data_IF_440286707571
#
_entry.id   IF_440286707571
#
_cell.length_a   1.000
_cell.length_b   1.000
_cell.length_c   1.000
_cell.angle_alpha   90.00
_cell.angle_beta   90.00
_cell.angle_gamma   90.00
#
_symmetry.space_group_name_H-M   'P 1'
#
loop_
_entity.id
_entity.type
_entity.pdbx_description
1 polymer ?
#
# COMPACT_ATOMS: atom_id res chain seq x y z
N UNK A 1 14.07 -4.27 10.87
CA UNK A 1 13.78 -3.25 10.62
C UNK A 1 13.86 -2.57 11.58
N UNK A 2 14.71 -1.11 11.78
CA UNK A 2 13.99 -0.22 12.92
C UNK A 2 13.94 0.81 11.91
N UNK A 3 12.60 1.08 12.00
CA UNK A 3 11.62 2.07 11.69
C UNK A 3 12.22 3.06 12.61
N UNK A 4 12.24 3.55 14.03
CA UNK A 4 12.80 4.61 14.84
C UNK A 4 13.32 5.67 13.80
N UNK A 5 14.43 4.87 13.10
CA UNK A 5 15.48 5.86 12.41
C UNK A 5 14.50 6.39 11.18
N UNK A 6 13.50 5.88 10.65
CA UNK A 6 13.03 6.62 9.79
C UNK A 6 11.86 7.75 10.15
N UNK A 7 11.01 7.59 11.13
CA UNK A 7 9.64 8.49 12.01
C UNK A 7 11.02 9.76 12.28
N UNK A 8 11.89 9.57 12.34
CA UNK A 8 12.66 10.86 13.01
C UNK A 8 13.28 11.67 11.57
N UNK A 9 13.49 10.65 10.47
CA UNK A 9 13.92 11.87 9.16
C UNK A 9 12.49 13.21 8.98
N UNK A 10 12.54 13.90 8.01
CA UNK A 10 11.77 14.78 7.52
C UNK A 10 10.87 14.19 6.63
N UNK A 11 10.63 12.69 6.06
CA UNK A 11 9.90 11.98 5.19
C UNK A 11 8.57 12.24 6.13
N UNK A 12 7.62 12.33 4.98
CA UNK A 12 6.32 12.76 5.44
C UNK A 12 5.64 11.46 5.59
N UNK A 13 4.46 11.01 6.62
CA UNK A 13 3.60 9.85 6.17
C UNK A 13 4.00 8.75 6.76
N UNK A 14 5.11 8.44 7.73
CA UNK A 14 5.52 7.22 8.19
C UNK A 14 4.90 6.96 9.08
N UNK A 15 4.62 5.20 8.69
CA UNK A 15 4.30 4.59 9.68
C UNK A 15 4.57 3.50 9.12
N UNK A 16 4.31 2.32 10.41
CA UNK A 16 4.37 1.14 10.02
C UNK A 16 3.10 0.00 9.67
N UNK A 17 3.61 -0.75 9.06
CA UNK A 17 2.31 -1.09 8.28
C UNK A 17 2.88 -3.11 8.11
N UNK A 18 2.58 -3.96 8.40
CA UNK A 18 2.40 -5.41 7.37
C UNK A 18 3.83 -5.42 8.12
N UNK A 19 4.98 -5.45 8.70
CA UNK A 19 6.17 -5.93 8.86
C UNK A 19 7.13 -4.88 7.89
N UNK A 20 6.41 -4.15 7.56
CA UNK A 20 7.13 -3.21 6.46
C UNK A 20 6.68 -1.41 6.94
N UNK A 21 6.85 -0.33 6.19
CA UNK A 21 6.76 0.83 6.31
C UNK A 21 5.96 1.78 5.16
N UNK A 22 4.95 2.06 5.91
CA UNK A 22 4.30 3.13 4.66
C UNK A 22 4.76 4.34 4.72
N UNK A 23 5.00 5.57 3.50
CA UNK A 23 5.29 7.25 3.93
C UNK A 23 5.48 7.68 2.30
N UNK A 24 5.56 8.99 2.00
CA UNK A 24 6.11 9.82 1.18
C UNK A 24 6.65 8.87 0.05
N UNK A 25 7.08 9.17 -1.17
CA UNK A 25 7.97 8.50 -2.34
C UNK A 25 9.33 9.32 -1.82
N UNK A 26 10.36 8.64 -2.35
CA UNK A 26 11.63 8.75 -1.76
C UNK A 26 12.22 9.12 -2.82
N UNK A 27 11.85 9.13 -4.01
CA UNK A 27 12.29 9.65 -5.53
C UNK A 27 12.31 11.59 -5.51
N UNK A 28 11.39 11.82 -4.20
CA UNK A 28 11.71 13.48 -4.13
C UNK A 28 12.94 13.99 -4.14
N UNK A 29 13.54 15.10 -4.14
CA UNK A 29 14.80 15.89 -3.65
C UNK A 29 15.02 15.59 -2.41
N UNK A 30 14.25 16.13 -1.65
CA UNK A 30 13.93 16.48 -0.40
C UNK A 30 14.03 14.99 0.52
N UNK A 31 13.56 13.91 -0.15
CA UNK A 31 13.17 12.58 0.75
C UNK A 31 14.87 11.46 0.51
N UNK A 32 15.46 12.01 -0.91
CA UNK A 32 16.08 11.26 -1.35
C UNK A 32 17.64 11.49 -0.61
N UNK A 33 17.84 12.27 0.36
CA UNK A 33 18.90 12.89 1.50
C UNK A 33 18.87 11.91 2.73
N UNK A 34 17.58 11.14 2.68
CA UNK A 34 17.36 10.49 3.60
C UNK A 34 17.28 8.50 2.91
N UNK A 35 18.31 8.53 2.41
CA UNK A 35 18.51 7.37 1.43
C UNK A 35 19.57 6.14 2.35
N UNK A 36 20.20 6.88 2.83
CA UNK A 36 21.09 5.63 3.72
C UNK A 36 20.15 5.98 4.94
N UNK A 37 19.64 5.92 5.53
CA UNK A 37 18.83 6.16 6.76
C UNK A 37 18.03 4.89 6.34
N UNK A 38 17.20 4.71 5.00
CA UNK A 38 16.58 3.77 4.57
C UNK A 38 17.05 2.45 4.33
N UNK A 39 18.06 2.52 4.17
CA UNK A 39 19.00 1.51 3.87
C UNK A 39 19.19 0.86 5.44
N UNK A 40 19.74 1.55 6.26
CA UNK A 40 20.27 1.70 7.91
C UNK A 40 19.02 0.77 8.54
N UNK A 41 17.70 1.24 8.01
CA UNK A 41 16.83 0.55 8.34
C UNK A 41 16.24 -0.40 8.80
N UNK A 42 16.61 -1.05 7.56
CA UNK A 42 16.71 -2.56 7.08
C UNK A 42 15.38 -2.61 6.02
N UNK A 43 15.16 -1.85 5.43
CA UNK A 43 14.57 -1.70 4.32
C UNK A 43 15.11 -2.68 3.15
N UNK A 44 14.52 -3.38 2.61
CA UNK A 44 15.13 -4.56 1.57
C UNK A 44 14.39 -4.35 0.24
N UNK A 45 12.98 -3.64 0.07
CA UNK A 45 12.04 -3.64 -0.92
C UNK A 45 12.00 -2.25 -1.00
N UNK A 46 11.69 -1.01 -2.36
CA UNK A 46 10.61 -0.13 -1.82
C UNK A 46 9.59 -0.71 -3.52
N UNK A 47 8.76 -0.31 -2.66
CA UNK A 47 7.24 -0.51 -3.25
C UNK A 47 6.50 1.12 -3.94
N UNK A 48 6.92 1.15 -5.11
CA UNK A 48 6.74 2.39 -5.89
C UNK A 48 5.30 2.32 -6.67
N UNK A 49 4.15 2.68 -6.19
CA UNK A 49 2.59 3.06 -6.49
C UNK A 49 2.48 3.97 -8.11
N UNK A 50 3.89 5.15 -7.86
CA UNK A 50 3.32 6.09 -9.14
C UNK A 50 3.62 5.81 -10.30
N UNK A 51 2.66 5.86 -11.52
CA UNK A 51 3.02 5.36 -12.76
C UNK A 51 4.01 6.69 -13.53
N UNK A 52 4.46 7.47 -13.10
CA UNK A 52 5.03 8.39 -13.53
C UNK A 52 6.56 7.95 -14.23
N UNK A 53 7.20 8.76 -14.68
CA UNK A 53 8.61 8.75 -15.35
C UNK A 53 10.09 9.11 -14.62
N UNK A 54 9.66 9.05 -13.25
CA UNK A 54 10.23 9.50 -12.44
C UNK A 54 11.20 7.88 -11.25
N UNK A 55 11.06 7.00 -11.73
CA UNK A 55 11.47 5.27 -11.55
C UNK A 55 12.83 5.59 -11.92
N UNK A 56 13.54 6.16 -13.00
CA UNK A 56 14.70 5.60 -13.41
C UNK A 56 15.83 6.07 -12.26
N UNK A 57 15.51 7.09 -11.36
CA UNK A 57 16.44 7.29 -10.61
C UNK A 57 16.41 6.55 -9.74
N UNK A 58 15.40 6.28 -8.88
CA UNK A 58 14.97 5.23 -7.55
C UNK A 58 15.42 3.72 -8.07
N UNK A 59 15.21 3.51 -9.47
CA UNK A 59 15.48 2.13 -9.53
C UNK A 59 17.07 2.01 -9.13
N UNK A 60 17.41 2.67 -10.08
CA UNK A 60 19.07 3.29 -9.95
C UNK A 60 20.05 2.88 -8.71
N UNK A 61 18.93 4.11 -8.07
CA UNK A 61 19.85 4.34 -6.44
C UNK A 61 19.34 2.85 -5.61
N UNK A 62 18.19 2.15 -5.60
CA UNK A 62 17.53 0.68 -5.43
C UNK A 62 19.06 -0.38 -5.96
N UNK A 63 19.06 -0.44 -7.15
CA UNK A 63 20.49 -1.50 -7.62
C UNK A 63 21.84 -0.66 -6.95
N UNK A 64 22.46 0.37 -6.85
CA UNK A 64 23.32 0.95 -5.77
C UNK A 64 23.45 0.27 -5.00
N UNK A 65 22.19 0.20 -4.06
CA UNK A 65 22.22 0.08 -2.63
C UNK A 65 21.68 -1.81 -2.21
N UNK A 66 22.04 -2.72 -3.50
CA UNK A 66 21.20 -4.01 -3.37
C UNK A 66 19.66 -4.19 -2.98
N UNK A 67 19.01 -2.89 -3.09
CA UNK A 67 17.40 -3.00 -2.66
C UNK A 67 16.66 -3.40 -3.78
N UNK A 68 15.58 -4.61 -3.46
CA UNK A 68 14.24 -4.40 -4.52
C UNK A 68 14.04 -3.60 -5.05
N UNK A 69 13.42 -3.25 -6.44
CA UNK A 69 12.60 -2.27 -6.88
C UNK A 69 11.61 -2.82 -7.42
N UNK A 70 10.07 -2.48 -7.01
CA UNK A 70 8.74 -3.03 -6.85
C UNK A 70 7.97 -2.24 -7.42
N UNK A 71 7.79 -2.10 -8.47
CA UNK A 71 6.37 -0.83 -9.53
C UNK A 71 4.96 -1.76 -9.60
N UNK A 72 4.55 -1.11 -8.48
CA UNK A 72 3.16 -1.95 -8.35
C UNK A 72 2.37 -0.53 -8.81
N UNK A 73 1.92 -0.38 -9.89
CA UNK A 73 1.21 1.15 -10.67
C UNK A 73 -0.09 1.10 -9.79
N UNK A 74 -0.90 2.03 -9.08
CA UNK A 74 -2.15 2.35 -9.05
C UNK A 74 -1.67 4.10 -9.20
N UNK A 75 -2.44 4.10 -10.10
CA UNK A 75 -3.52 5.16 -10.58
C UNK A 75 -4.50 5.23 -9.72
N UNK A 76 -4.74 6.39 -9.12
CA UNK A 76 -6.40 6.60 -8.62
C UNK A 76 -7.04 6.76 -9.71
N UNK A 77 -7.28 6.68 -11.34
CA UNK A 77 -8.32 6.82 -12.02
C UNK A 77 -8.15 5.49 -13.02
N UNK A 78 -7.09 4.94 -13.00
CA UNK A 78 -7.21 4.27 -14.53
C UNK A 78 -6.07 3.53 -14.96
N UNK A 79 -5.24 2.81 -13.95
CA UNK A 79 -4.59 1.57 -14.06
C UNK A 79 -5.54 0.15 -14.34
N UNK A 80 -5.46 -0.18 -15.51
CA UNK A 80 -6.32 -1.48 -16.50
C UNK A 80 -6.14 -2.73 -15.10
N UNK A 81 -7.07 -3.49 -14.99
CA UNK A 81 -6.90 -4.41 -13.88
C UNK A 81 -5.86 -5.41 -14.85
N UNK A 82 -5.60 -5.50 -15.95
CA UNK A 82 -4.82 -6.45 -16.64
C UNK A 82 -3.22 -6.52 -16.39
N UNK A 83 -2.99 -4.93 -15.85
CA UNK A 83 -1.54 -4.27 -15.35
C UNK A 83 -1.37 -4.73 -13.86
N UNK A 84 -2.20 -4.96 -13.06
CA UNK A 84 -1.77 -5.31 -11.18
C UNK A 84 -2.65 -6.43 -11.31
N UNK A 85 -2.98 -7.22 -11.81
CA UNK A 85 -3.45 -8.69 -11.69
C UNK A 85 -2.10 -9.71 -11.38
N UNK A 86 -1.66 -9.75 -12.79
CA UNK A 86 -0.32 -10.47 -13.07
C UNK A 86 0.41 -10.62 -12.14
N UNK A 87 0.66 -8.77 -10.83
CA UNK A 87 1.64 -9.10 -10.00
C UNK A 87 1.04 -8.65 -8.90
N UNK A 88 -0.46 -9.05 -8.19
CA UNK A 88 -0.77 -9.71 -7.28
C UNK A 88 0.30 -10.47 -6.05
N UNK A 89 0.27 -11.88 -7.15
CA UNK A 89 0.98 -12.60 -6.06
C UNK A 89 2.57 -11.88 -5.72
N UNK A 90 3.01 -11.64 -6.22
CA UNK A 90 4.70 -11.00 -6.45
C UNK A 90 4.23 -9.27 -5.04
N UNK A 91 3.42 -8.84 -5.36
CA UNK A 91 2.81 -7.92 -4.13
C UNK A 91 2.73 -8.75 -3.15
N UNK A 92 1.81 -9.30 -3.02
CA UNK A 92 1.66 -10.22 -1.37
C UNK A 92 3.08 -10.71 -0.39
N UNK A 93 3.83 -12.04 -1.85
CA UNK A 93 5.16 -12.17 -1.56
C UNK A 93 6.16 -11.00 -0.46
N UNK A 94 5.75 -9.80 -0.86
CA UNK A 94 6.99 -8.61 -0.97
C UNK A 94 6.33 -8.30 0.49
N UNK A 95 4.91 -8.34 0.56
CA UNK A 95 3.86 -7.53 2.09
C UNK A 95 4.58 -8.74 3.19
N UNK A 96 4.01 -10.20 2.83
CA UNK A 96 4.18 -11.39 3.59
C UNK A 96 6.11 -11.20 4.32
N UNK A 97 6.96 -11.08 3.71
CA UNK A 97 8.17 -10.94 3.72
C UNK A 97 8.69 -9.78 4.77
N UNK A 98 7.43 -8.70 5.08
CA UNK A 98 8.15 -7.40 5.59
C UNK A 98 9.29 -6.76 4.76
N UNK A 99 10.19 -5.88 5.66
CA UNK A 99 10.89 -4.97 5.30
C UNK A 99 11.09 -4.24 4.05
N UNK A 100 9.35 -4.22 3.75
CA UNK A 100 9.72 -3.13 2.62
C UNK A 100 9.17 -1.56 2.87
N UNK A 101 9.51 -0.52 2.19
CA UNK A 101 9.38 0.61 2.14
C UNK A 101 8.45 1.09 1.27
N UNK A 102 6.92 0.73 0.99
CA UNK A 102 5.82 1.38 0.30
C UNK A 102 5.31 2.88 0.06
N UNK A 103 5.23 3.33 -1.36
CA UNK A 103 5.14 4.45 -1.17
C UNK A 103 4.03 4.98 -2.91
N UNK A 104 3.94 5.99 -2.36
CA UNK A 104 3.17 7.13 -3.51
C UNK A 104 3.45 8.17 -3.14
N UNK A 105 2.85 9.65 -4.25
CA UNK A 105 3.40 10.62 -4.19
C UNK A 105 3.19 11.45 -2.48
N UNK A 106 2.14 11.29 -1.85
CA UNK A 106 1.96 11.16 -0.08
C UNK A 106 2.04 10.49 0.83
N UNK A 107 2.69 9.01 0.44
CA UNK A 107 2.13 8.03 1.52
C UNK A 107 0.86 8.03 1.89
N UNK A 108 -0.45 8.51 1.44
CA UNK A 108 -1.97 8.29 1.38
C UNK A 108 -2.72 7.77 0.86
N UNK A 109 -3.38 8.40 -0.17
CA UNK A 109 -4.85 7.38 -1.20
C UNK A 109 -3.95 6.10 -1.46
N UNK A 110 -3.13 6.20 -2.57
CA UNK A 110 -2.94 5.05 -3.58
C UNK A 110 -2.30 4.23 -2.31
N UNK A 111 -1.66 4.23 -1.50
CA UNK A 111 -0.81 3.60 -0.63
C UNK A 111 -2.17 2.64 0.55
N UNK A 112 -3.15 3.52 0.52
CA UNK A 112 -3.94 3.06 1.39
C UNK A 112 -4.85 1.92 0.51
N UNK A 113 -5.28 2.29 -0.68
CA UNK A 113 -5.57 1.21 -2.01
C UNK A 113 -5.09 -0.07 -1.84
N UNK A 114 -3.69 0.15 -2.07
CA UNK A 114 -2.85 -1.10 -2.37
C UNK A 114 -2.70 -1.60 -1.25
N UNK A 115 -2.72 -1.28 0.25
CA UNK A 115 -2.76 -2.15 1.03
C UNK A 115 -4.43 -2.51 1.56
N UNK A 116 -5.06 -2.04 0.95
CA UNK A 116 -6.51 -2.90 1.03
C UNK A 116 -6.60 -3.68 0.33
N UNK A 117 -6.15 -3.46 -0.77
CA UNK A 117 -6.08 -4.72 -2.21
C UNK A 117 -5.32 -6.17 -1.33
N UNK A 118 -4.10 -5.86 -0.64
CA UNK A 118 -3.61 -6.79 -0.03
C UNK A 118 -4.14 -7.22 0.85
N UNK A 119 -5.04 -6.74 2.03
CA UNK A 119 -5.77 -7.29 2.98
C UNK A 119 -7.14 -7.69 2.75
N UNK A 120 -8.00 -7.33 1.78
CA UNK A 120 -8.86 -8.03 1.04
C UNK A 120 -8.73 -9.00 0.17
N UNK A 121 -7.64 -9.30 -0.48
CA UNK A 121 -7.54 -10.79 -1.27
C UNK A 121 -6.61 -12.12 -0.80
N UNK A 122 -5.68 -11.51 0.62
CA UNK A 122 -4.73 -12.14 0.45
C UNK A 122 -4.58 -12.11 2.57
N UNK A 123 -4.24 -10.88 3.20
CA UNK A 123 -3.64 -10.57 4.80
C UNK A 123 -4.89 -10.88 5.37
N UNK A 124 -6.07 -11.33 5.39
CA UNK A 124 -7.44 -12.02 6.11
C UNK A 124 -7.13 -13.41 6.33
N UNK A 125 -6.45 -14.12 5.08
CA UNK A 125 -5.96 -15.35 5.39
C UNK A 125 -4.71 -15.49 6.40
N UNK A 126 -3.92 -14.60 6.83
CA UNK A 126 -3.13 -14.52 7.79
C UNK A 126 -3.08 -13.92 8.76
N UNK A 127 -4.59 -13.54 8.81
CA UNK A 127 -5.14 -12.99 10.19
C UNK A 127 -4.44 -11.47 10.85
N UNK A 128 -4.14 -11.05 9.56
CA UNK A 128 -3.83 -9.42 9.90
C UNK A 128 -4.89 -8.64 9.65
N UNK A 129 -4.95 -7.34 10.52
CA UNK A 129 -6.07 -6.51 10.74
C UNK A 129 -5.93 -5.65 9.62
N UNK A 130 -7.08 -4.90 9.14
CA UNK A 130 -7.09 -3.66 8.18
C UNK A 130 -6.29 -2.91 8.20
N UNK A 131 -6.00 -2.36 7.00
CA UNK A 131 -5.05 -1.44 7.23
C UNK A 131 -5.40 0.05 7.69
N UNK A 132 -4.35 0.88 8.47
CA UNK A 132 -5.53 2.36 8.81
C UNK A 132 -5.17 3.05 7.08
N UNK A 133 -6.53 3.58 7.17
CA UNK A 133 -6.91 4.38 5.71
C UNK A 133 -6.34 5.86 5.76
N UNK A 134 -5.28 6.12 6.09
CA UNK A 134 -4.82 7.93 6.42
C UNK A 134 -5.28 9.14 5.21
N UNK A 135 -5.39 8.29 4.32
CA UNK A 135 -5.53 9.66 3.23
C UNK A 135 -7.58 9.40 2.63
N UNK A 136 -8.41 8.51 3.78
CA UNK A 136 -9.37 8.75 3.53
C UNK A 136 -10.22 9.08 4.99
N UNK A 137 -9.46 9.53 6.36
CA UNK A 137 -9.71 9.96 7.69
C UNK A 137 -9.29 11.65 7.14
N UNK A 138 -10.65 12.86 7.59
CA UNK A 138 -10.90 13.99 7.86
C UNK A 138 -11.38 14.27 8.78
N UNK A 139 -10.62 14.88 9.82
CA UNK A 139 -11.12 15.76 11.35
C UNK A 139 -11.56 13.81 12.36
N UNK A 140 -11.33 13.35 12.29
CA UNK A 140 -11.13 12.15 12.90
C UNK A 140 -12.43 10.92 12.09
N UNK A 141 -12.68 11.27 11.08
CA UNK A 141 -13.31 10.27 10.75
C UNK A 141 -13.34 9.66 9.40
N UNK A 142 -13.53 8.63 9.03
CA UNK A 142 -13.65 7.67 8.04
C UNK A 142 -14.62 8.80 7.03
N UNK A 143 -14.25 9.23 5.70
CA UNK A 143 -14.84 9.88 4.44
C UNK A 143 -15.64 8.31 4.00
N UNK A 144 -16.90 8.24 4.18
CA UNK A 144 -17.54 6.95 3.24
C UNK A 144 -17.52 7.40 1.67
N UNK A 145 -18.01 8.48 1.65
CA UNK A 145 -18.06 8.88 -0.16
C UNK A 145 -16.85 9.10 -0.58
N UNK A 146 -15.58 8.90 -0.14
CA UNK A 146 -14.56 9.51 -0.78
C UNK A 146 -14.18 7.20 -0.98
N UNK A 147 -14.18 6.73 0.23
CA UNK A 147 -13.73 5.46 0.35
C UNK A 147 -14.48 5.07 -0.73
N UNK A 148 -15.95 4.99 -0.90
CA UNK A 148 -17.01 3.94 -1.51
C UNK A 148 -16.53 4.58 -3.21
N UNK A 149 -16.07 5.87 -3.46
CA UNK A 149 -15.66 6.10 -4.85
C UNK A 149 -14.52 6.02 -5.20
N UNK A 150 -13.68 5.87 -4.60
CA UNK A 150 -12.20 5.48 -5.00
C UNK A 150 -11.98 3.84 -4.56
N UNK A 151 -11.84 3.35 -3.56
CA UNK A 151 -11.28 2.38 -3.13
C UNK A 151 -12.43 1.26 -2.95
N UNK A 152 -13.72 1.58 -2.77
CA UNK A 152 -14.51 -0.07 -3.25
C UNK A 152 -14.37 0.08 -4.56
N UNK A 153 -14.92 1.24 -5.37
CA UNK A 153 -14.94 0.72 -6.46
C UNK A 153 -13.84 0.26 -7.10
N UNK A 154 -12.48 0.48 -6.53
CA UNK A 154 -11.25 -0.10 -7.43
C UNK A 154 -11.29 -1.34 -6.70
N UNK A 155 -11.83 -2.14 -5.91
CA UNK A 155 -11.92 -3.26 -5.42
C UNK A 155 -12.59 -4.11 -6.08
N UNK A 156 -14.02 -3.60 -6.61
CA UNK A 156 -14.95 -4.05 -6.65
C UNK A 156 -14.88 -4.74 -8.07
N UNK A 157 -14.27 -3.72 -9.14
CA UNK A 157 -13.67 -4.00 -10.24
C UNK A 157 -13.01 -4.96 -10.31
N UNK A 158 -11.90 -4.36 -9.31
CA UNK A 158 -10.31 -5.95 -9.10
C UNK A 158 -11.35 -7.26 -8.92
N UNK A 159 -12.00 -7.90 -7.81
CA UNK A 159 -12.86 -8.34 -7.76
C UNK A 159 -13.35 -9.47 -8.39
N UNK A 160 -14.21 -8.62 -9.58
CA UNK A 160 -14.85 -9.34 -10.82
C UNK A 160 -13.87 -9.71 -11.64
N UNK A 161 -12.96 -8.99 -11.97
CA UNK A 161 -11.56 -9.49 -13.08
C UNK A 161 -11.17 -10.72 -12.66
N UNK A 162 -10.69 -10.57 -11.21
CA UNK A 162 -10.02 -11.54 -10.56
C UNK A 162 -10.83 -12.95 -10.87
N UNK A 163 -12.42 -12.56 -10.30
CA UNK A 163 -13.04 -13.90 -10.15
C UNK A 163 -13.44 -14.67 -11.78
N UNK A 164 -13.15 -13.93 -12.79
CA UNK A 164 -13.68 -14.04 -14.29
C UNK A 164 -12.24 -14.65 -15.25
N UNK A 165 -11.39 -14.62 -14.56
CA UNK A 165 -10.07 -14.81 -14.93
C UNK A 165 -9.61 -16.44 -14.09
N UNK A 166 -10.04 -16.47 -12.96
CA UNK A 166 -9.13 -17.11 -11.88
C UNK A 166 -7.59 -16.71 -11.64
N UNK A 167 -7.88 -15.94 -11.84
CA UNK A 167 -5.64 -14.99 -11.65
C UNK A 167 -5.43 -15.89 -10.37
N UNK A 168 -6.47 -15.48 -8.98
CA UNK A 168 -6.23 -15.82 -7.63
C UNK A 168 -7.50 -16.57 -7.43
N UNK A 169 -7.35 -17.24 -6.21
CA UNK A 169 -8.44 -17.66 -5.48
C UNK A 169 -8.97 -16.76 -4.39
N UNK A 170 -10.13 -16.10 -4.96
CA UNK A 170 -10.74 -14.92 -4.75
C UNK A 170 -11.63 -14.62 -3.60
N UNK A 171 -12.07 -14.64 -2.17
CA UNK A 171 -13.32 -14.73 -1.75
C UNK A 171 -14.82 -14.66 -1.93
N UNK A 172 -15.60 -15.85 -1.81
CA UNK A 172 -16.88 -15.32 -2.33
C UNK A 172 -17.30 -13.92 -1.82
N UNK A 173 -18.65 -13.79 -2.67
CA UNK A 173 -19.53 -12.35 -2.75
C UNK A 173 -19.41 -11.88 -1.06
N UNK A 174 -20.09 -12.90 -0.26
CA UNK A 174 -20.47 -12.63 0.76
C UNK A 174 -19.62 -12.31 1.83
N UNK A 175 -18.28 -13.11 2.08
CA UNK A 175 -17.22 -12.73 2.93
C UNK A 175 -16.35 -11.17 1.94
N UNK A 176 -16.35 -10.95 0.69
CA UNK A 176 -15.77 -10.23 0.15
C UNK A 176 -16.97 -8.75 0.68
N UNK A 177 -17.87 -9.00 0.60
CA UNK A 177 -18.72 -7.80 1.61
C UNK A 177 -18.99 -7.72 2.74
N UNK A 178 -18.13 -8.40 3.50
CA UNK A 178 -18.02 -8.71 5.23
C UNK A 178 -16.58 -8.11 5.11
N UNK A 179 -15.60 -8.06 4.53
CA UNK A 179 -14.29 -7.94 4.18
C UNK A 179 -14.73 -6.50 4.47
N UNK A 180 -15.06 -5.46 3.32
CA UNK A 180 -15.14 -4.47 3.05
C UNK A 180 -16.05 -3.33 4.49
N UNK A 181 -16.92 -4.14 5.40
CA UNK A 181 -17.46 -3.65 6.42
C UNK A 181 -16.62 -3.68 7.19
N UNK A 182 -15.77 -4.65 7.92
CA UNK A 182 -14.79 -4.90 8.55
C UNK A 182 -13.40 -3.63 8.52
N UNK A 183 -13.72 -3.48 7.37
CA UNK A 183 -12.53 -2.14 6.93
C UNK A 183 -12.50 -0.96 7.32
N UNK A 184 -14.29 -0.71 6.91
CA UNK A 184 -14.60 0.53 8.07
C UNK A 184 -14.98 0.31 9.18
N UNK A 185 -15.12 -0.57 9.50
CA UNK A 185 -15.35 -0.58 11.67
C UNK A 185 -14.23 -0.53 11.69
N UNK A 186 -13.02 -1.03 11.14
CA UNK A 186 -11.77 -1.48 11.43
C UNK A 186 -11.19 0.35 12.33
N UNK A 187 -10.85 1.14 10.79
CA UNK A 187 -10.91 2.32 11.14
C UNK A 187 -11.36 3.39 11.81
N UNK A 188 -13.29 3.33 11.62
CA UNK A 188 -13.85 3.91 12.64
C UNK A 188 -13.21 3.90 14.07
N UNK A 189 -13.11 2.47 14.57
CA UNK A 189 -12.47 2.16 15.86
C UNK A 189 -11.70 2.59 16.26
N UNK A 190 -10.73 2.91 15.72
CA UNK A 190 -9.09 3.00 15.73
C UNK A 190 -8.93 4.65 15.89
N UNK A 191 -9.88 5.54 15.14
CA UNK A 191 -10.03 6.73 15.33
C UNK A 191 -10.87 7.49 16.53
N UNK A 192 -11.42 6.53 17.33
CA UNK A 192 -12.53 6.86 18.73
C UNK A 192 -10.96 6.46 19.73
N UNK A 193 -9.67 5.96 19.30
CA UNK A 193 -8.89 5.53 20.65
C UNK A 193 -7.77 6.92 20.92
N UNK A 194 -7.46 7.78 19.91
CA UNK A 194 -6.45 8.92 19.58
C UNK A 194 -7.27 10.14 19.77
#
# INVERSE_FOLDING_TARGET
MNINQLINTGIQNIATVYGGVRGTTLSSRNNMRYWQTVVDSGVRTIIELRNEDHSDRLCRMCEMYGIRYFAFPMDSHNVPNEVIAPRLQEFFEIIDNGEFYIACAMGLHRTDMALSIYWMFHGTNNGMNPPILRGHIVDGEVVLDRLNNKVFRRLNSLYNYLAENNIILVPDRNTFAQRKRDLIDFNQRHLSIV
#
